data_IF_566121318345
#
_entry.id   IF_566121318345
#
_cell.length_a   1.000
_cell.length_b   1.000
_cell.length_c   1.000
_cell.angle_alpha   90.00
_cell.angle_beta   90.00
_cell.angle_gamma   90.00
#
_symmetry.space_group_name_H-M   'P 1'
#
loop_
_entity.id
_entity.type
_entity.pdbx_description
1 polymer ?
#
# COMPACT_ATOMS: atom_id res chain seq x y z
N UNK A 1 29.71 -5.22 10.45
CA UNK A 1 28.83 -5.86 9.76
C UNK A 1 27.35 -5.67 10.32
N UNK A 2 27.07 -4.17 10.93
CA UNK A 2 25.64 -3.39 11.03
C UNK A 2 25.20 -2.46 10.45
N UNK A 3 24.54 -2.49 9.60
CA UNK A 3 23.60 -2.11 8.54
C UNK A 3 22.34 -2.53 7.72
N UNK A 4 21.85 -3.01 8.54
CA UNK A 4 20.11 -3.99 8.33
C UNK A 4 19.64 -3.70 9.11
N UNK A 5 19.61 -2.81 10.01
CA UNK A 5 18.54 -2.25 10.79
C UNK A 5 16.98 -0.97 10.22
N UNK A 6 17.37 -0.37 9.55
CA UNK A 6 15.98 0.45 8.50
C UNK A 6 15.81 -0.15 7.54
N UNK A 7 15.62 -1.41 7.22
CA UNK A 7 14.42 -1.67 6.48
C UNK A 7 12.86 -1.28 6.16
N UNK A 8 12.94 0.41 6.00
CA UNK A 8 11.55 0.88 5.58
C UNK A 8 10.80 0.36 5.21
N UNK A 9 9.30 0.62 5.76
CA UNK A 9 8.27 -0.28 5.26
C UNK A 9 8.01 -0.17 4.15
N UNK A 10 8.40 0.83 3.28
CA UNK A 10 8.57 1.36 2.20
C UNK A 10 9.62 0.21 1.26
N UNK A 11 10.05 -0.36 1.90
CA UNK A 11 11.19 -1.32 0.96
C UNK A 11 10.67 -2.52 0.78
N UNK A 12 9.43 -2.63 1.97
CA UNK A 12 8.78 -4.19 1.45
C UNK A 12 7.96 -3.89 0.73
N UNK A 13 7.55 -3.08 0.05
CA UNK A 13 6.19 -1.82 -0.94
C UNK A 13 7.23 -1.88 -2.34
N UNK A 14 8.28 -1.10 -2.20
CA UNK A 14 9.20 -0.17 -2.67
C UNK A 14 9.68 -0.77 -3.90
N UNK A 15 9.87 -2.15 -3.90
CA UNK A 15 10.54 -3.24 -5.81
C UNK A 15 9.52 -2.61 -6.92
N UNK A 16 8.43 -1.60 -6.85
CA UNK A 16 7.77 -1.50 -7.76
C UNK A 16 7.64 0.15 -8.53
N UNK A 17 8.83 0.48 -9.38
CA UNK A 17 8.52 0.75 -10.03
C UNK A 17 7.96 1.08 -11.50
N UNK A 18 6.17 1.86 -11.16
CA UNK A 18 5.60 2.73 -12.11
C UNK A 18 5.28 1.51 -13.42
N UNK A 19 4.21 1.60 -13.78
CA UNK A 19 3.24 1.57 -14.52
C UNK A 19 2.03 2.11 -14.60
N UNK A 20 1.84 3.47 -14.69
CA UNK A 20 0.01 4.45 -14.17
C UNK A 20 -0.74 3.62 -15.65
N UNK A 21 -1.78 2.47 -15.50
CA UNK A 21 -2.68 2.61 -15.81
C UNK A 21 -3.82 3.52 -15.74
N UNK A 22 -4.06 4.26 -16.62
CA UNK A 22 -5.30 5.47 -16.38
C UNK A 22 -6.73 4.92 -15.69
N UNK A 23 -6.43 5.24 -14.74
CA UNK A 23 -8.18 5.02 -14.33
C UNK A 23 -8.74 6.30 -14.98
N UNK A 24 -9.51 5.86 -15.69
CA UNK A 24 -10.71 6.62 -16.71
C UNK A 24 -11.30 7.76 -15.82
N UNK A 25 -10.86 9.19 -16.14
CA UNK A 25 -11.65 10.46 -15.97
C UNK A 25 -13.26 10.36 -15.93
N UNK A 26 -14.11 10.51 -15.16
CA UNK A 26 -15.23 10.63 -14.93
C UNK A 26 -15.19 11.89 -14.35
N UNK A 27 -15.40 12.89 -14.89
CA UNK A 27 -15.91 14.56 -14.49
C UNK A 27 -16.69 14.52 -13.62
N UNK A 28 -17.18 13.99 -12.68
CA UNK A 28 -18.40 14.21 -11.82
C UNK A 28 -17.96 14.75 -10.51
N UNK A 29 -17.30 15.05 -9.92
CA UNK A 29 -16.72 15.55 -9.02
C UNK A 29 -15.94 17.42 -8.78
N UNK A 30 -16.84 17.72 -9.21
CA UNK A 30 -16.29 19.50 -9.00
C UNK A 30 -15.64 19.88 -7.43
N UNK A 31 -16.41 19.31 -6.43
CA UNK A 31 -15.97 19.62 -5.15
C UNK A 31 -15.49 18.77 -4.08
N UNK A 32 -15.42 17.46 -4.36
CA UNK A 32 -14.35 16.62 -3.99
C UNK A 32 -13.01 16.90 -3.65
N UNK A 33 -12.99 17.93 -1.91
CA UNK A 33 -11.19 17.83 -1.17
C UNK A 33 -11.03 16.57 -0.64
N UNK A 34 -9.87 16.33 -1.70
CA UNK A 34 -8.71 14.84 -1.05
C UNK A 34 -8.34 15.25 -0.02
N UNK A 35 -7.80 16.59 0.13
CA UNK A 35 -7.45 16.84 1.26
C UNK A 35 -7.87 16.65 2.38
N UNK A 36 -8.77 16.73 2.43
CA UNK A 36 -9.71 17.18 4.10
C UNK A 36 -10.06 15.73 4.00
N UNK A 37 -10.56 15.28 2.90
CA UNK A 37 -11.23 13.40 3.56
C UNK A 37 -10.12 12.62 3.45
N UNK A 38 -8.65 13.00 3.04
CA UNK A 38 -7.75 11.55 3.04
C UNK A 38 -7.41 11.70 5.21
N UNK A 39 -7.65 12.91 6.03
CA UNK A 39 -7.46 12.50 7.35
C UNK A 39 -8.12 11.59 8.14
N UNK A 40 -7.40 11.21 8.29
CA UNK A 40 -8.28 10.08 9.61
C UNK A 40 -7.11 8.47 9.16
N UNK A 41 -7.20 7.59 10.26
CA UNK A 41 -7.05 5.90 9.82
C UNK A 41 -7.58 5.41 8.68
N UNK A 42 -6.57 4.73 8.10
CA UNK A 42 -6.80 4.23 6.56
C UNK A 42 -5.96 2.85 6.76
N UNK A 43 -6.66 1.75 6.76
CA UNK A 43 -6.14 0.02 6.69
C UNK A 43 -6.70 -0.47 5.06
N UNK A 44 -5.17 -1.17 4.93
CA UNK A 44 -5.40 -2.16 4.21
C UNK A 44 -6.65 -3.25 4.40
N UNK A 45 -7.71 -4.17 3.63
CA UNK A 45 -8.62 -4.61 3.78
C UNK A 45 -9.25 -5.20 2.69
N UNK A 46 -8.21 -5.53 1.11
CA UNK A 46 -8.30 -6.52 0.26
C UNK A 46 -7.35 -6.51 -0.86
N UNK A 47 -7.03 -7.19 -1.21
CA UNK A 47 -5.98 -7.49 -2.72
C UNK A 47 -5.99 -8.26 -3.47
N UNK A 48 -5.94 -7.93 -4.63
CA UNK A 48 -6.28 -8.67 -5.87
C UNK A 48 -4.97 -9.05 -6.12
N UNK A 49 -4.87 -10.15 -6.19
CA UNK A 49 -3.56 -10.78 -6.68
C UNK A 49 -3.86 -11.83 -8.27
N UNK A 50 -2.63 -11.36 -9.09
CA UNK A 50 -2.77 -11.59 -10.47
C UNK A 50 -1.01 -12.74 -10.65
N UNK A 51 -1.49 -14.37 -10.26
CA UNK A 51 -0.27 -14.59 -11.23
C UNK A 51 0.47 -14.96 -12.32
N UNK A 52 1.61 -14.47 -12.42
CA UNK A 52 2.22 -14.43 -13.38
C UNK A 52 2.74 -15.70 -13.76
N UNK A 53 2.05 -16.14 -15.29
CA UNK A 53 3.16 -17.88 -15.60
C UNK A 53 2.07 -18.22 -16.56
N UNK A 54 2.37 -18.61 -17.60
CA UNK A 54 1.93 -19.34 -18.90
C UNK A 54 0.60 -20.26 -18.05
N UNK A 55 1.11 -21.00 -17.30
CA UNK A 55 0.51 -22.20 -16.81
C UNK A 55 -0.38 -22.01 -15.53
N UNK A 56 -1.27 -20.67 -15.21
CA UNK A 56 -1.68 -19.84 -13.96
C UNK A 56 -2.90 -19.02 -15.23
N UNK A 57 -2.92 -19.14 -16.38
CA UNK A 57 -3.91 -18.83 -17.17
C UNK A 57 -4.35 -17.38 -17.24
N UNK A 58 -3.43 -16.36 -16.46
CA UNK A 58 -3.59 -14.73 -16.15
C UNK A 58 -4.96 -14.37 -14.99
N UNK A 59 -5.34 -15.93 -14.00
CA UNK A 59 -6.00 -16.05 -13.18
C UNK A 59 -6.10 -15.04 -11.78
N UNK A 60 -6.63 -14.17 -11.75
CA UNK A 60 -7.08 -13.40 -10.39
C UNK A 60 -7.31 -14.21 -9.18
N UNK A 61 -7.17 -13.68 -7.87
CA UNK A 61 -7.70 -13.67 -6.93
C UNK A 61 -7.69 -12.59 -6.01
N UNK A 62 -9.27 -11.97 -5.15
CA UNK A 62 -9.47 -11.65 -4.45
C UNK A 62 -9.23 -12.38 -2.89
N UNK A 63 -8.01 -11.25 -1.88
CA UNK A 63 -7.88 -11.83 -0.82
C UNK A 63 -8.37 -10.70 -0.14
N UNK A 64 -9.39 -11.37 1.20
CA UNK A 64 -9.18 -10.37 2.73
C UNK A 64 -8.39 -10.07 2.92
N UNK A 65 -7.37 -8.98 3.68
CA UNK A 65 -6.69 -8.70 4.73
C UNK A 65 -7.54 -8.37 5.76
N UNK A 66 -6.42 -8.64 6.91
CA UNK A 66 -6.80 -8.45 8.54
C UNK A 66 -6.08 -7.97 9.31
N UNK A 67 -6.17 -7.69 10.58
CA UNK A 67 -4.85 -7.85 11.07
C UNK A 67 -4.72 -8.43 12.27
N UNK A 68 -5.53 -9.87 12.35
CA UNK A 68 -5.62 -10.86 12.83
C UNK A 68 -6.14 -12.35 11.93
N UNK A 69 -6.34 -12.25 10.82
CA UNK A 69 -6.41 -13.01 9.32
C UNK A 69 -5.58 -13.52 9.17
N UNK A 70 -6.00 -14.53 8.14
CA UNK A 70 -4.66 -15.17 7.15
C UNK A 70 -3.29 -14.59 6.39
N UNK A 71 -3.91 -13.63 6.20
CA UNK A 71 -3.02 -12.43 5.45
C UNK A 71 -2.61 -11.18 6.24
N UNK A 72 -2.13 -11.23 7.89
CA UNK A 72 -2.34 -10.29 8.68
C UNK A 72 -0.90 -9.73 8.37
N UNK A 73 0.10 -10.32 7.82
CA UNK A 73 1.77 -10.13 7.20
C UNK A 73 1.48 -9.34 6.42
N UNK A 74 0.09 -8.86 5.58
CA UNK A 74 0.06 -7.91 4.18
C UNK A 74 -0.81 -6.64 5.08
N UNK A 75 -1.43 -7.14 6.40
CA UNK A 75 -2.25 -5.87 7.06
C UNK A 75 -1.02 -4.92 6.91
N UNK A 76 -1.73 -3.24 6.80
CA UNK A 76 -0.88 -2.33 7.23
C UNK A 76 -2.07 -0.52 7.66
N UNK A 77 -1.31 0.14 8.30
CA UNK A 77 -2.28 1.18 8.43
C UNK A 77 -1.18 2.73 8.19
N UNK A 78 -2.38 3.23 7.29
CA UNK A 78 -1.91 4.93 7.48
C UNK A 78 -3.16 5.68 8.17
N UNK A 79 -2.35 6.69 9.16
CA UNK A 79 -2.67 7.42 9.60
C UNK A 79 -2.57 8.84 9.31
N UNK A 80 -3.29 9.34 8.65
CA UNK A 80 -2.85 11.03 8.02
C UNK A 80 -3.55 11.54 8.65
N UNK A 81 -2.65 12.73 9.01
CA UNK A 81 -2.81 14.17 9.69
C UNK A 81 -2.45 15.06 9.22
N UNK A 82 -3.36 16.11 9.69
CA UNK A 82 -3.04 17.38 9.06
C UNK A 82 -1.45 18.34 9.30
N UNK A 83 -1.42 19.12 8.46
CA UNK A 83 -0.27 19.49 8.36
C UNK A 83 0.44 18.34 7.33
N UNK A 84 0.49 17.60 6.40
CA UNK A 84 0.93 16.56 5.87
C UNK A 84 1.97 15.59 6.52
N UNK A 85 1.42 15.12 7.97
CA UNK A 85 2.45 14.64 9.00
C UNK A 85 1.79 13.26 8.54
N UNK A 86 2.14 12.17 8.67
CA UNK A 86 1.90 10.46 8.43
C UNK A 86 2.36 9.30 9.25
N UNK A 87 1.54 8.64 9.80
CA UNK A 87 1.75 7.08 10.41
C UNK A 87 1.45 6.23 9.88
N UNK A 88 2.51 5.82 9.78
CA UNK A 88 2.73 4.02 8.93
C UNK A 88 2.72 3.22 9.65
N UNK A 89 2.32 1.91 10.17
CA UNK A 89 2.02 0.89 10.81
C UNK A 89 1.78 -0.22 10.00
N UNK A 90 2.68 -1.59 9.93
CA UNK A 90 2.73 -2.61 9.33
C UNK A 90 3.57 -3.82 10.26
N UNK A 91 3.09 -5.16 9.95
CA UNK A 91 3.62 -6.14 10.64
C UNK A 91 5.11 -6.10 9.66
N UNK A 92 6.38 -6.35 10.52
CA UNK A 92 7.69 -7.13 10.03
C UNK A 92 7.92 -8.52 11.00
N UNK A 93 8.67 -9.02 10.37
CA UNK A 93 9.36 -10.33 10.51
C UNK A 93 10.68 -9.69 11.43
N UNK A 94 10.88 -10.02 12.61
CA UNK A 94 12.22 -10.12 13.53
C UNK A 94 13.35 -11.15 13.26
N UNK A 95 14.55 -10.73 14.10
CA UNK A 95 15.88 -12.07 13.62
C UNK A 95 15.57 -13.08 13.79
N UNK A 96 14.46 -13.60 14.58
CA UNK A 96 13.67 -14.55 15.06
C UNK A 96 12.36 -15.22 13.94
N UNK A 97 11.94 -14.07 13.70
CA UNK A 97 10.87 -15.07 12.57
C UNK A 97 9.65 -14.34 12.70
N UNK A 98 9.41 -13.91 14.05
CA UNK A 98 8.57 -13.38 14.99
C UNK A 98 8.01 -12.32 13.79
N UNK A 99 6.22 -12.63 13.62
CA UNK A 99 5.92 -11.15 12.94
C UNK A 99 5.57 -10.27 14.54
N UNK A 100 5.83 -8.79 14.33
CA UNK A 100 6.08 -7.66 15.60
C UNK A 100 5.08 -6.37 14.45
N UNK A 101 4.49 -6.03 15.04
CA UNK A 101 3.61 -4.61 15.02
C UNK A 101 4.92 -3.65 14.73
N UNK A 102 5.20 -2.62 14.00
CA UNK A 102 6.22 -1.49 14.03
C UNK A 102 5.23 -0.51 13.03
N UNK A 103 5.92 0.52 14.13
CA UNK A 103 5.32 1.74 13.35
C UNK A 103 5.96 2.91 13.25
N UNK A 104 6.12 3.59 12.37
CA UNK A 104 7.32 5.04 11.88
C UNK A 104 6.18 5.67 11.35
N UNK A 105 7.12 7.64 11.13
CA UNK A 105 6.60 8.75 11.02
C UNK A 105 6.93 9.02 9.73
N UNK A 106 6.24 9.48 8.89
CA UNK A 106 6.42 10.15 7.31
C UNK A 106 5.70 11.39 7.00
N UNK A 107 5.71 11.84 5.79
CA UNK A 107 4.73 12.71 5.54
C UNK A 107 4.32 12.24 4.40
N UNK A 108 3.16 12.97 3.98
CA UNK A 108 2.66 13.06 2.58
C UNK A 108 1.84 14.09 1.91
N UNK A 109 1.77 13.90 0.57
CA UNK A 109 1.20 15.20 -0.58
C UNK A 109 0.38 14.53 -1.12
N UNK A 110 -0.97 15.48 -1.24
CA UNK A 110 -1.90 14.90 -2.18
C UNK A 110 -1.69 16.07 -3.17
N UNK A 111 -1.52 15.61 -4.35
CA UNK A 111 -1.91 15.91 -5.95
C UNK A 111 -3.34 15.82 -7.07
N UNK A 112 -3.92 15.95 -6.98
CA UNK A 112 -5.12 15.42 -7.65
C UNK A 112 -5.70 14.33 -6.63
N UNK A 113 -5.84 13.22 -7.64
CA UNK A 113 -6.02 12.07 -7.02
C UNK A 113 -4.76 11.31 -6.37
N UNK A 114 -3.64 11.58 -6.73
CA UNK A 114 -2.23 10.80 -6.51
C UNK A 114 -2.17 11.90 -4.49
N UNK A 115 -1.54 10.57 -4.19
CA UNK A 115 -1.44 10.62 -2.67
C UNK A 115 -0.28 10.31 -2.65
N UNK A 116 1.52 10.94 -2.20
CA UNK A 116 2.72 10.61 -2.24
C UNK A 116 2.95 10.42 -1.21
N UNK A 117 3.17 8.86 -0.42
CA UNK A 117 3.73 9.11 1.12
C UNK A 117 5.25 9.15 1.10
N UNK A 118 5.52 9.78 2.28
CA UNK A 118 7.68 9.46 1.94
C UNK A 118 7.71 9.30 3.21
N UNK A 119 8.66 8.27 3.79
CA UNK A 119 9.05 7.62 4.99
C UNK A 119 10.15 8.96 5.53
N UNK A 120 10.67 8.23 6.97
CA UNK A 120 11.64 9.15 7.63
C UNK A 120 13.05 8.93 6.86
N UNK A 121 13.19 7.66 6.02
CA UNK A 121 14.52 7.73 5.22
C UNK A 121 14.54 8.35 3.84
N UNK A 122 13.31 8.92 3.55
CA UNK A 122 12.63 10.22 2.33
C UNK A 122 12.80 8.62 0.93
N UNK A 123 12.20 7.55 1.25
CA UNK A 123 11.81 7.09 0.18
C UNK A 123 10.19 7.07 0.12
N UNK A 124 9.63 7.75 -1.21
CA UNK A 124 8.49 7.45 -1.84
C UNK A 124 7.81 6.56 -2.50
N UNK A 125 6.39 6.78 -1.91
CA UNK A 125 5.34 5.52 -2.58
C UNK A 125 4.15 6.54 -3.30
N UNK A 126 3.97 6.10 -4.53
CA UNK A 126 2.59 7.11 -4.99
C UNK A 126 1.22 6.24 -4.76
N UNK A 127 0.13 6.68 -4.19
CA UNK A 127 -0.80 5.48 -4.52
C UNK A 127 -2.06 6.82 -4.97
N UNK A 128 -2.88 6.04 -5.86
CA UNK A 128 -3.64 6.86 -6.53
C UNK A 128 -5.04 6.35 -5.42
N UNK A 129 -5.91 7.48 -5.13
CA UNK A 129 -7.29 7.81 -4.72
C UNK A 129 -8.17 7.28 -5.93
N UNK A 130 -9.29 6.01 -5.63
CA UNK A 130 -10.05 6.06 -6.15
C UNK A 130 -11.84 6.79 -5.60
N UNK A 131 -12.22 7.78 -6.71
CA UNK A 131 -13.32 8.32 -5.98
C UNK A 131 -14.51 7.63 -6.01
N UNK A 132 -14.40 6.88 -6.94
CA UNK A 132 -15.63 6.19 -6.98
C UNK A 132 -15.78 4.76 -6.13
N UNK A 133 -14.99 4.58 -5.33
CA UNK A 133 -15.13 3.55 -4.18
C UNK A 133 -14.33 3.91 -2.86
N UNK A 134 -14.47 5.41 -2.99
CA UNK A 134 -13.47 5.71 -2.01
C UNK A 134 -12.53 5.12 -1.21
N UNK A 135 -11.51 4.72 -2.01
CA UNK A 135 -10.77 4.19 -1.52
C UNK A 135 -9.12 3.98 -1.94
N UNK A 136 -8.00 3.95 -1.65
CA UNK A 136 -6.64 4.75 -1.96
C UNK A 136 -5.77 2.67 -2.14
N UNK A 137 -5.47 2.78 -3.62
CA UNK A 137 -5.28 1.30 -4.15
C UNK A 137 -3.35 1.92 -4.28
N UNK A 138 -2.72 0.65 -4.28
CA UNK A 138 -1.43 0.69 -5.24
C UNK A 138 -1.37 -0.92 -5.68
N UNK A 139 -0.39 -0.50 -6.62
CA UNK A 139 0.02 -1.91 -7.21
C UNK A 139 1.46 -2.37 -6.45
N UNK A 140 1.41 -3.82 -6.18
CA UNK A 140 2.39 -4.43 -5.59
C UNK A 140 3.23 -5.62 -6.63
N UNK A 141 4.22 -6.02 -7.24
CA UNK A 141 4.36 -7.31 -7.47
C UNK A 141 5.49 -7.79 -6.56
N UNK A 142 5.73 -9.33 -6.76
CA UNK A 142 6.81 -9.79 -6.09
C UNK A 142 6.70 -11.21 -6.27
N UNK A 143 7.43 -12.19 -5.82
CA UNK A 143 8.22 -13.84 -6.15
C UNK A 143 7.29 -14.38 -4.39
N UNK A 144 6.36 -15.22 -4.59
CA UNK A 144 5.71 -16.26 -3.58
C UNK A 144 6.33 -17.22 -2.95
N UNK A 145 6.55 -18.13 -2.13
CA UNK A 145 7.30 -18.92 -1.55
C UNK A 145 8.19 -19.92 -2.24
N UNK A 146 6.66 -20.16 -3.34
CA UNK A 146 7.44 -21.25 -4.99
C UNK A 146 7.84 -20.61 -6.08
N UNK A 147 8.82 -19.60 -5.92
CA UNK A 147 9.48 -18.58 -6.87
C UNK A 147 8.23 -18.14 -7.94
N UNK A 148 7.59 -18.41 -7.79
CA UNK A 148 6.35 -17.77 -8.78
C UNK A 148 6.51 -16.12 -8.52
N UNK A 149 6.22 -15.15 -9.98
CA UNK A 149 6.16 -14.14 -10.00
C UNK A 149 4.35 -13.81 -10.06
N UNK A 150 4.38 -12.45 -9.08
CA UNK A 150 3.09 -12.31 -8.88
C UNK A 150 3.02 -10.55 -9.10
N UNK A 151 1.60 -10.57 -9.48
CA UNK A 151 1.07 -8.72 -9.33
C UNK A 151 0.12 -8.79 -7.77
N UNK A 152 0.05 -7.22 -7.38
CA UNK A 152 -0.72 -7.57 -6.67
C UNK A 152 -1.68 -5.84 -6.65
N UNK A 153 -2.60 -5.95 -6.45
CA UNK A 153 -3.64 -4.59 -6.35
C UNK A 153 -4.01 -4.77 -5.18
N UNK A 154 -3.52 -3.62 -3.92
CA UNK A 154 -3.58 -3.58 -2.69
C UNK A 154 -4.22 -2.42 -2.50
N UNK A 155 -5.81 -2.71 -1.73
CA UNK A 155 -6.68 -1.36 -1.33
C UNK A 155 -7.09 -1.13 0.10
N UNK A 156 -6.92 0.04 0.39
CA UNK A 156 -7.05 0.91 1.39
C UNK A 156 -7.82 1.49 2.20
N UNK A 157 -8.99 1.27 2.83
CA UNK A 157 -10.00 2.00 3.62
C UNK A 157 -9.81 2.65 4.66
N UNK A 158 -10.55 3.53 4.84
CA UNK A 158 -11.40 4.57 6.28
C UNK A 158 -11.44 3.63 7.00
#
# INVERSE_FOLDING_TARGET
>A
MKQLKNLSIFMLVALMAATFASCSKDDDNADFDLNSYIVGTWHSYKATVYAQGSQYGGQSAEVEISKTGQYSQSYFEFTFQDGGRLRMGAFKKDDNGVMNWYEENGTYLVSGDVVTLTDADGTSLAIVFDTKDKSLCFQGAGINDSGIPYKASIYIKK
#
